data_IF_647789144189
#
_entry.id   IF_647789144189
#
_cell.length_a   1.000
_cell.length_b   1.000
_cell.length_c   1.000
_cell.angle_alpha   90.00
_cell.angle_beta   90.00
_cell.angle_gamma   90.00
#
_symmetry.space_group_name_H-M   'P 1'
#
loop_
_entity.id
_entity.type
_entity.pdbx_description
1 polymer ?
#
# COMPACT_ATOMS: atom_id res chain seq x y z
N UNK A 1 -3.86 -11.80 -4.08
CA UNK A 1 -2.97 -11.52 -3.64
C UNK A 1 -2.48 -10.73 -2.49
N UNK A 2 -1.80 -11.28 -1.72
CA UNK A 2 -0.89 -10.54 -0.48
C UNK A 2 0.45 -10.78 -0.39
N UNK A 3 1.07 -9.82 0.36
CA UNK A 3 2.58 -9.92 0.47
C UNK A 3 3.04 -9.12 1.89
N UNK A 4 4.22 -10.26 2.30
CA UNK A 4 4.81 -9.54 3.80
C UNK A 4 6.38 -9.92 3.98
N UNK A 5 7.03 -9.10 4.24
CA UNK A 5 9.19 -9.29 3.78
C UNK A 5 8.87 -9.65 5.63
N UNK A 6 7.96 -10.02 6.48
CA UNK A 6 8.03 -10.68 7.60
C UNK A 6 7.67 -12.46 7.28
N UNK A 7 8.31 -13.11 8.05
CA UNK A 7 8.21 -14.84 7.58
C UNK A 7 6.49 -14.98 8.21
N UNK A 8 6.64 -14.87 9.33
CA UNK A 8 5.96 -15.12 10.69
C UNK A 8 4.54 -14.64 9.74
N UNK A 9 4.47 -13.34 9.34
CA UNK A 9 3.22 -12.58 9.28
C UNK A 9 2.41 -13.66 7.72
N UNK A 10 3.90 -13.91 6.50
CA UNK A 10 3.35 -15.16 5.77
C UNK A 10 2.54 -16.10 5.89
N UNK A 11 3.15 -16.71 6.64
CA UNK A 11 2.83 -18.02 7.57
C UNK A 11 2.08 -18.27 7.66
N UNK A 12 1.10 -16.91 8.91
CA UNK A 12 -0.07 -16.98 9.28
C UNK A 12 -1.15 -16.86 8.19
N UNK A 13 -0.80 -15.34 7.47
CA UNK A 13 -1.50 -15.62 6.63
C UNK A 13 -1.87 -15.94 5.59
N UNK A 14 -1.10 -16.98 5.10
CA UNK A 14 -1.29 -18.06 4.45
C UNK A 14 -1.99 -19.44 4.97
N UNK A 15 -1.97 -19.61 6.45
CA UNK A 15 -2.97 -20.23 7.07
C UNK A 15 -4.08 -20.12 6.82
N UNK A 16 -4.83 -18.58 7.43
CA UNK A 16 -5.41 -18.27 7.32
C UNK A 16 -6.48 -18.14 6.29
N UNK A 17 -5.64 -18.10 4.89
CA UNK A 17 -6.87 -18.25 3.97
C UNK A 17 -6.32 -19.72 3.10
N UNK A 18 -6.00 -20.83 3.56
CA UNK A 18 -6.04 -22.13 3.15
C UNK A 18 -7.28 -22.33 2.75
N UNK A 19 -8.44 -21.94 2.90
CA UNK A 19 -9.44 -21.92 2.15
C UNK A 19 -10.21 -21.31 1.25
N UNK A 20 -9.54 -20.58 0.72
CA UNK A 20 -10.05 -18.90 -0.27
C UNK A 20 -9.27 -19.42 -1.97
N UNK A 21 -9.58 -19.50 -2.47
CA UNK A 21 -8.92 -20.37 -3.73
C UNK A 21 -9.09 -18.35 -4.36
N UNK A 22 -8.31 -18.92 -4.99
CA UNK A 22 -7.54 -17.24 -5.84
C UNK A 22 -6.47 -16.72 -4.94
N UNK A 23 -6.47 -17.32 -3.40
CA UNK A 23 -5.51 -16.04 -2.83
C UNK A 23 -3.87 -16.69 -2.98
N UNK A 24 -3.06 -15.94 -3.04
CA UNK A 24 -1.55 -16.02 -3.38
C UNK A 24 -0.78 -15.23 -2.10
N UNK A 25 0.15 -16.00 -1.57
CA UNK A 25 0.77 -14.86 -0.37
C UNK A 25 2.15 -15.12 -0.49
N UNK A 26 2.85 -14.33 -0.55
CA UNK A 26 4.32 -14.00 -0.77
C UNK A 26 5.06 -13.45 0.16
N UNK A 27 6.21 -13.84 0.22
CA UNK A 27 7.29 -13.03 1.05
C UNK A 27 8.02 -12.52 -0.03
N UNK A 28 7.62 -10.63 -0.08
CA UNK A 28 8.52 -10.38 -0.49
C UNK A 28 8.41 -8.84 0.09
N UNK A 29 8.84 -8.33 -0.87
CA UNK A 29 8.83 -6.38 -0.24
C UNK A 29 8.16 -5.32 -0.88
N UNK A 30 7.35 -4.31 -0.79
CA UNK A 30 6.35 -3.74 -1.47
C UNK A 30 6.58 -2.98 -2.79
N UNK A 31 7.62 -3.07 -2.79
CA UNK A 31 7.74 -2.36 -4.26
C UNK A 31 8.78 -3.43 -4.81
N UNK A 32 8.58 -4.64 -4.55
CA UNK A 32 9.12 -6.30 -5.99
C UNK A 32 7.90 -6.05 -6.75
N UNK A 33 7.95 -7.30 -7.78
CA UNK A 33 7.53 -7.02 -8.68
C UNK A 33 6.10 -8.12 -8.44
N UNK A 34 6.82 -8.87 -7.67
CA UNK A 34 5.80 -10.10 -6.97
C UNK A 34 4.63 -9.93 -5.65
N UNK A 35 5.18 -8.30 -4.73
CA UNK A 35 3.67 -7.55 -4.12
C UNK A 35 2.94 -6.67 -5.00
N UNK A 36 3.75 -5.99 -5.66
CA UNK A 36 2.88 -5.42 -6.80
C UNK A 36 2.70 -6.08 -8.56
N UNK A 37 1.75 -7.09 -8.76
CA UNK A 37 2.34 -7.69 -10.67
C UNK A 37 1.71 -6.60 -11.42
N UNK A 38 2.47 -6.24 -12.41
CA UNK A 38 1.46 -5.47 -13.19
C UNK A 38 -0.08 -5.89 -13.91
N UNK A 39 -0.72 -5.25 -14.54
CA UNK A 39 -2.20 -5.57 -14.60
C UNK A 39 -2.82 -5.49 -13.08
N UNK A 40 -2.46 -5.24 -12.08
CA UNK A 40 -3.34 -5.32 -11.18
C UNK A 40 -3.97 -3.94 -10.63
N UNK A 41 -5.76 -3.96 -10.99
CA UNK A 41 -6.11 -3.01 -11.15
C UNK A 41 -6.94 -2.13 -9.65
N UNK A 42 -6.14 -3.14 -8.76
CA UNK A 42 -6.39 -2.66 -6.81
C UNK A 42 -5.19 -3.04 -6.52
N UNK A 43 -4.62 -1.37 -6.07
CA UNK A 43 -3.52 -1.91 -4.93
C UNK A 43 -3.56 -1.80 -3.54
N UNK A 44 -3.56 -2.46 -2.33
CA UNK A 44 -4.17 -1.68 -0.83
C UNK A 44 -2.70 -1.60 -0.17
N UNK A 45 -2.62 -0.41 0.01
CA UNK A 45 -1.00 0.20 0.96
C UNK A 45 -1.77 -0.02 2.68
N UNK A 46 -1.77 -0.59 3.23
CA UNK A 46 -2.59 -0.36 4.65
C UNK A 46 -1.37 -0.73 5.70
N UNK A 47 -1.32 0.56 6.56
CA UNK A 47 -0.30 0.69 7.25
C UNK A 47 1.43 0.51 7.41
N UNK A 48 1.39 0.27 5.63
CA UNK A 48 2.91 -0.11 5.48
C UNK A 48 4.10 1.50 5.38
N UNK A 49 3.20 2.33 4.63
CA UNK A 49 4.04 3.40 3.68
C UNK A 49 5.20 4.31 4.73
N UNK A 50 4.63 4.38 6.04
CA UNK A 50 5.09 4.89 7.30
C UNK A 50 6.28 4.29 7.61
N UNK A 51 6.65 3.37 7.73
CA UNK A 51 7.56 2.53 8.13
C UNK A 51 8.78 3.06 7.23
N UNK A 52 8.45 3.65 5.93
CA UNK A 52 9.69 3.46 5.07
C UNK A 52 10.09 5.13 4.81
N UNK A 53 11.72 4.78 4.78
CA UNK A 53 11.64 6.36 4.42
C UNK A 53 11.42 6.60 3.22
N UNK A 54 11.84 8.22 3.00
CA UNK A 54 11.04 8.84 2.25
C UNK A 54 11.36 8.18 0.57
N UNK A 55 12.74 8.21 0.22
CA UNK A 55 13.34 8.08 -1.00
C UNK A 55 12.29 6.07 -1.17
N UNK A 56 12.15 5.35 0.02
CA UNK A 56 11.13 4.58 -0.52
C UNK A 56 10.08 4.24 -0.68
N UNK A 57 9.61 5.50 0.18
CA UNK A 57 8.08 5.61 -0.68
C UNK A 57 8.09 6.21 -1.91
N UNK A 58 9.09 6.49 -2.84
CA UNK A 58 9.22 7.02 -4.15
C UNK A 58 9.12 5.86 -4.64
N UNK A 59 10.22 4.78 -4.46
CA UNK A 59 10.06 3.59 -4.99
C UNK A 59 8.62 2.77 -5.24
N UNK A 60 7.90 2.49 -3.81
CA UNK A 60 6.89 2.15 -4.06
C UNK A 60 5.61 2.89 -5.00
N UNK A 61 5.62 4.16 -5.17
CA UNK A 61 4.78 4.97 -5.60
C UNK A 61 5.12 4.49 -7.51
N UNK A 62 6.36 4.64 -7.34
CA UNK A 62 6.93 4.27 -8.98
C UNK A 62 6.40 2.56 -9.29
N UNK A 63 6.55 1.20 -8.68
CA UNK A 63 5.84 0.54 -8.86
C UNK A 63 4.25 0.19 -9.36
N UNK A 64 4.18 0.80 -8.33
CA UNK A 64 2.42 1.10 -8.24
C UNK A 64 1.74 1.73 -9.46
N UNK A 65 2.56 2.60 -9.94
CA UNK A 65 2.26 3.85 -10.87
C UNK A 65 2.43 3.20 -12.15
N UNK A 66 3.16 2.03 -12.13
CA UNK A 66 3.78 1.40 -13.60
C UNK A 66 3.31 0.00 -13.57
N UNK A 67 2.49 -0.38 -12.51
CA UNK A 67 2.22 -1.76 -12.57
C UNK A 67 0.54 -1.28 -12.46
N UNK A 68 -0.20 -0.49 -12.44
CA UNK A 68 -1.77 -0.27 -12.22
C UNK A 68 -1.98 0.52 -13.38
N UNK A 69 -3.30 -0.21 -14.04
CA UNK A 69 -3.41 0.14 -15.45
C UNK A 69 -4.19 1.58 -15.24
N UNK A 70 -4.26 2.04 -16.36
CA UNK A 70 -4.99 3.87 -16.22
C UNK A 70 -6.54 3.62 -15.91
N UNK A 71 -7.00 4.18 -14.80
CA UNK A 71 -8.36 3.48 -14.25
C UNK A 71 -8.22 2.40 -13.27
N UNK A 72 -7.25 1.96 -12.83
CA UNK A 72 -7.09 1.27 -11.50
C UNK A 72 -7.21 2.07 -10.14
N UNK A 73 -7.56 1.70 -9.30
CA UNK A 73 -7.19 2.10 -7.88
C UNK A 73 -6.18 1.81 -6.65
N UNK A 74 -5.94 2.34 -6.22
CA UNK A 74 -5.14 2.66 -5.25
C UNK A 74 -5.44 3.07 -4.14
N UNK A 75 -5.04 1.91 -2.85
CA UNK A 75 -5.86 2.27 -1.62
C UNK A 75 -4.95 2.56 -0.52
N UNK A 76 -4.70 3.78 0.22
CA UNK A 76 -3.72 4.19 1.33
C UNK A 76 -4.61 4.29 2.51
N UNK A 77 -4.41 3.28 3.40
CA UNK A 77 -4.56 3.53 5.05
C UNK A 77 -3.52 3.65 6.32
N UNK A 78 -3.61 4.40 7.25
CA UNK A 78 -2.81 4.92 8.01
C UNK A 78 -3.40 4.76 9.26
N UNK A 79 -3.27 4.20 10.20
CA UNK A 79 -3.76 4.44 11.69
C UNK A 79 -3.05 5.62 12.48
N UNK A 80 -3.55 6.64 13.10
CA UNK A 80 -3.03 8.04 13.52
C UNK A 80 -2.47 7.54 14.54
N UNK A 81 -2.73 6.65 15.63
CA UNK A 81 -2.48 5.93 16.76
C UNK A 81 -0.70 5.26 16.84
N UNK A 82 -0.53 5.13 15.81
CA UNK A 82 1.01 4.49 15.87
C UNK A 82 2.02 5.03 15.75
N UNK A 83 3.41 4.44 16.37
CA UNK A 83 3.94 5.22 17.48
C UNK A 83 4.65 6.12 16.96
N UNK A 84 5.01 6.96 17.62
CA UNK A 84 6.10 8.89 17.00
C UNK A 84 7.49 7.93 16.49
N UNK A 85 8.12 7.22 16.60
CA UNK A 85 9.54 6.29 15.89
C UNK A 85 9.54 6.02 14.65
N UNK A 86 7.58 6.04 13.94
CA UNK A 86 7.72 5.81 12.62
C UNK A 86 8.59 6.81 11.95
N UNK A 87 9.56 6.54 10.60
CA UNK A 87 10.72 6.82 9.93
C UNK A 87 9.85 8.35 9.14
N UNK A 88 8.55 8.05 8.76
CA UNK A 88 7.59 8.79 8.09
C UNK A 88 6.34 9.06 8.59
N UNK A 89 6.00 10.84 8.80
CA UNK A 89 4.98 10.47 9.34
C UNK A 89 3.36 10.36 8.66
N UNK A 90 2.54 9.84 8.66
CA UNK A 90 1.28 9.42 8.08
C UNK A 90 0.39 10.01 7.27
N UNK A 91 0.39 11.46 7.68
CA UNK A 91 0.37 12.50 7.08
C UNK A 91 0.82 13.05 6.01
N UNK A 92 2.25 12.73 6.28
CA UNK A 92 2.94 13.09 4.99
C UNK A 92 2.92 12.78 3.90
N UNK A 93 3.01 11.08 4.28
CA UNK A 93 2.79 10.05 3.31
C UNK A 93 1.29 10.20 2.65
N UNK A 94 0.38 10.26 3.48
CA UNK A 94 -1.18 10.97 2.26
C UNK A 94 -0.59 12.48 1.73
N UNK A 95 -0.37 13.47 2.02
CA UNK A 95 -0.02 13.89 1.38
C UNK A 95 0.94 14.07 -0.08
N UNK A 96 1.93 13.10 0.09
CA UNK A 96 2.78 12.88 -0.93
C UNK A 96 1.77 11.65 -2.04
N UNK A 97 1.30 10.94 -1.44
CA UNK A 97 0.14 10.32 -2.75
C UNK A 97 -0.87 11.12 -2.92
N UNK A 98 -1.55 11.87 -2.81
CA UNK A 98 -2.06 12.53 -3.12
C UNK A 98 -2.18 13.87 -4.07
N UNK A 99 -0.63 14.57 -3.71
CA UNK A 99 0.24 15.50 -5.14
C UNK A 99 0.71 14.69 -6.35
N UNK A 100 0.71 13.62 -6.31
CA UNK A 100 1.39 12.90 -7.24
C UNK A 100 0.46 12.83 -8.51
N UNK A 101 0.96 13.64 -9.42
CA UNK A 101 0.39 14.23 -10.40
C UNK A 101 0.10 12.34 -11.29
N UNK A 102 0.79 11.40 -11.19
CA UNK A 102 -0.29 10.25 -11.95
C UNK A 102 -1.05 9.89 -11.15
N UNK A 103 -1.59 10.33 -10.36
CA UNK A 103 -2.88 9.75 -9.91
C UNK A 103 -3.99 11.03 -9.35
N UNK A 104 -5.26 10.61 -9.31
CA UNK A 104 -6.27 11.39 -9.32
C UNK A 104 -6.87 10.74 -7.66
N UNK A 105 -6.81 11.74 -6.64
CA UNK A 105 -7.81 11.48 -5.42
C UNK A 105 -9.56 11.20 -5.69
N UNK A 106 -9.99 9.92 -5.36
CA UNK A 106 -11.06 9.61 -5.89
C UNK A 106 -12.29 9.59 -4.68
N UNK A 107 -11.33 9.41 -3.19
CA UNK A 107 -12.06 8.98 -1.91
C UNK A 107 -11.06 9.45 -1.07
N UNK A 108 -11.48 10.68 -0.05
CA UNK A 108 -10.76 11.22 1.28
C UNK A 108 -11.96 10.65 2.57
N UNK A 109 -10.93 9.98 3.09
CA UNK A 109 -11.38 9.76 4.67
C UNK A 109 -10.66 9.85 5.79
N UNK A 110 -10.59 11.11 6.81
CA UNK A 110 -9.66 11.80 7.23
C UNK A 110 -10.66 11.83 8.89
N UNK A 111 -10.08 11.18 9.87
CA UNK A 111 -10.62 11.31 11.64
C UNK A 111 -9.62 11.28 12.53
N UNK A 112 -9.49 11.32 13.73
CA UNK A 112 -8.49 11.28 15.13
C UNK A 112 -8.08 10.02 14.71
N UNK A 113 -8.65 8.63 14.01
CA UNK A 113 -7.90 7.50 14.20
C UNK A 113 -7.35 6.65 12.84
N UNK A 114 -8.43 7.60 11.72
CA UNK A 114 -7.48 7.04 10.87
C UNK A 114 -7.61 7.67 9.33
N UNK A 115 -6.43 7.63 8.51
CA UNK A 115 -6.41 8.44 7.30
C UNK A 115 -6.42 7.29 6.15
N UNK A 116 -7.13 7.46 5.40
CA UNK A 116 -7.96 7.02 4.37
C UNK A 116 -7.85 7.47 3.02
N UNK A 117 -7.43 7.25 2.32
CA UNK A 117 -7.52 7.98 0.66
C UNK A 117 -7.61 6.55 -0.43
N UNK A 118 -8.50 6.40 -1.53
CA UNK A 118 -8.32 6.06 -2.41
C UNK A 118 -7.84 6.86 -3.85
N UNK A 119 -6.93 6.86 -4.42
CA UNK A 119 -6.52 7.70 -5.67
C UNK A 119 -6.41 6.39 -6.77
N UNK A 120 -6.93 7.24 -7.74
CA UNK A 120 -7.02 6.43 -9.45
C UNK A 120 -5.96 6.80 -10.43
N UNK A 121 -5.92 6.11 -10.90
CA UNK A 121 -4.15 5.83 -12.12
C UNK A 121 -4.80 6.37 -12.91
N UNK A 122 -4.18 7.75 -13.26
CA UNK A 122 -4.65 8.69 -14.68
C UNK A 122 -4.08 7.71 -16.19
#
# INVERSE_FOLDING_TARGET
MASDVVAEAVAATTAATAGSPGTEVHRSDVDDAAAVPDGADLVVLCDVLHHLLPARIDAVLDRVAGSVPAGGDVVVAHRLQWPAEAPTDARAVHRRVCGDDRFTTVVEHVDDDLLLHVVRRR
#
